data_IF_419824829677
#
_entry.id   IF_419824829677
#
_cell.length_a   1.000
_cell.length_b   1.000
_cell.length_c   1.000
_cell.angle_alpha   90.00
_cell.angle_beta   90.00
_cell.angle_gamma   90.00
#
_symmetry.space_group_name_H-M   'P 1'
#
loop_
_entity.id
_entity.type
_entity.pdbx_description
1 polymer ?
2 non-polymer ?
3 water ?
#
# COMPACT_ATOMS: atom_id res chain seq x y z
N UNK A 15 3.48 10.62 3.67
CA UNK A 15 2.98 9.42 3.01
C UNK A 15 2.03 9.78 1.87
N UNK A 16 1.17 10.78 2.08
CA UNK A 16 0.32 11.31 1.01
C UNK A 16 0.97 12.55 0.41
N UNK A 17 1.05 12.60 -0.94
CA UNK A 17 1.72 13.66 -1.68
C UNK A 17 0.85 14.14 -2.84
N UNK A 18 1.17 15.33 -3.34
CA UNK A 18 0.72 15.76 -4.66
C UNK A 18 1.91 15.87 -5.59
N UNK A 19 1.62 15.94 -6.90
CA UNK A 19 2.62 16.00 -7.95
C UNK A 19 2.27 17.12 -8.92
N UNK A 20 3.17 18.07 -9.10
CA UNK A 20 2.93 19.23 -9.95
C UNK A 20 3.74 19.10 -11.24
N UNK A 21 3.04 19.17 -12.38
CA UNK A 21 3.66 18.94 -13.66
C UNK A 21 4.34 20.18 -14.23
N UNK A 22 4.95 19.97 -15.40
CA UNK A 22 5.69 21.01 -16.11
C UNK A 22 4.84 22.23 -16.40
N UNK A 23 3.53 22.03 -16.58
CA UNK A 23 2.60 23.10 -16.89
C UNK A 23 2.04 23.79 -15.65
N UNK A 24 2.63 23.54 -14.47
CA UNK A 24 2.25 24.10 -13.17
C UNK A 24 0.93 23.55 -12.63
N UNK A 25 0.27 22.64 -13.33
CA UNK A 25 -0.93 22.00 -12.81
C UNK A 25 -0.56 20.74 -12.03
N UNK A 26 -1.57 20.11 -11.44
CA UNK A 26 -1.36 19.00 -10.52
C UNK A 26 -1.96 17.72 -11.09
N UNK A 27 -1.27 16.61 -10.85
CA UNK A 27 -1.73 15.31 -11.34
C UNK A 27 -3.05 14.95 -10.66
N UNK A 28 -4.00 14.50 -11.48
CA UNK A 28 -5.39 14.33 -11.12
C UNK A 28 -5.78 12.88 -11.40
N UNK A 29 -6.16 12.14 -10.35
CA UNK A 29 -6.63 10.78 -10.52
C UNK A 29 -7.88 10.71 -11.37
N UNK A 30 -8.59 11.81 -11.53
CA UNK A 30 -9.89 11.84 -12.20
C UNK A 30 -10.90 10.89 -11.54
N UNK A 31 -10.67 10.55 -10.27
CA UNK A 31 -11.55 9.67 -9.50
C UNK A 31 -11.70 8.30 -10.17
N UNK A 32 -10.68 7.86 -10.90
CA UNK A 32 -10.71 6.56 -11.53
C UNK A 32 -11.63 6.45 -12.73
N UNK A 33 -12.19 7.57 -13.20
CA UNK A 33 -13.05 7.58 -14.37
C UNK A 33 -12.22 8.05 -15.57
N UNK A 34 -11.94 7.14 -16.48
CA UNK A 34 -11.12 7.47 -17.63
C UNK A 34 -9.65 7.60 -17.24
N UNK A 35 -8.93 8.43 -18.00
CA UNK A 35 -7.49 8.56 -17.82
C UNK A 35 -7.14 9.71 -16.87
N UNK A 36 -5.96 9.59 -16.25
CA UNK A 36 -5.45 10.66 -15.41
C UNK A 36 -4.95 11.83 -16.26
N UNK A 37 -5.06 13.04 -15.73
CA UNK A 37 -4.63 14.25 -16.42
C UNK A 37 -3.80 15.10 -15.48
N UNK A 38 -2.90 15.91 -16.04
CA UNK A 38 -2.19 16.90 -15.21
C UNK A 38 -2.84 18.24 -15.51
N UNK A 39 -4.02 18.45 -14.90
CA UNK A 39 -4.93 19.52 -15.32
C UNK A 39 -5.53 20.33 -14.18
N UNK A 40 -5.22 20.01 -12.92
CA UNK A 40 -5.86 20.69 -11.80
C UNK A 40 -5.06 21.90 -11.35
N UNK A 41 -5.78 22.99 -11.01
CA UNK A 41 -5.12 24.22 -10.60
C UNK A 41 -4.53 24.11 -9.20
N UNK A 42 -5.17 23.37 -8.30
CA UNK A 42 -4.74 23.23 -6.92
C UNK A 42 -4.81 21.77 -6.51
N UNK A 43 -3.97 21.36 -5.55
CA UNK A 43 -4.04 19.98 -5.04
C UNK A 43 -5.17 19.81 -4.03
N UNK A 44 -6.25 19.16 -4.46
CA UNK A 44 -7.34 18.80 -3.57
C UNK A 44 -7.39 17.27 -3.45
N UNK A 45 -8.57 16.72 -3.17
CA UNK A 45 -8.67 15.30 -2.84
C UNK A 45 -8.16 14.41 -3.97
N UNK A 46 -8.56 14.70 -5.21
CA UNK A 46 -8.18 13.83 -6.33
C UNK A 46 -6.72 13.99 -6.71
N UNK A 47 -6.03 14.99 -6.17
CA UNK A 47 -4.63 15.25 -6.50
C UNK A 47 -3.69 14.69 -5.45
N UNK A 48 -4.22 13.97 -4.46
CA UNK A 48 -3.43 13.43 -3.38
C UNK A 48 -3.27 11.92 -3.57
N UNK A 49 -2.03 11.44 -3.45
CA UNK A 49 -1.72 10.03 -3.65
C UNK A 49 -0.92 9.51 -2.47
N UNK A 50 -1.29 8.34 -1.96
CA UNK A 50 -0.54 7.72 -0.90
C UNK A 50 0.62 6.94 -1.50
N UNK A 51 1.83 7.24 -1.08
CA UNK A 51 2.99 6.55 -1.62
C UNK A 51 3.15 5.24 -0.87
N UNK A 52 3.19 4.14 -1.62
CA UNK A 52 3.20 2.80 -1.05
C UNK A 52 4.58 2.21 -1.28
N UNK A 53 5.23 1.76 -0.20
CA UNK A 53 6.48 1.02 -0.34
C UNK A 53 6.13 -0.38 -0.81
N UNK A 54 6.43 -0.68 -2.08
CA UNK A 54 6.08 -1.98 -2.66
C UNK A 54 7.24 -2.96 -2.62
N UNK A 55 8.33 -2.60 -1.97
CA UNK A 55 9.45 -3.51 -1.84
C UNK A 55 10.50 -3.30 -2.92
N UNK A 56 11.76 -3.57 -2.55
CA UNK A 56 12.89 -3.50 -3.49
C UNK A 56 13.01 -2.13 -4.15
N UNK A 57 12.74 -1.08 -3.38
CA UNK A 57 12.82 0.28 -3.87
C UNK A 57 11.68 0.74 -4.77
N UNK A 58 10.71 -0.12 -5.07
CA UNK A 58 9.59 0.26 -5.90
C UNK A 58 8.50 0.89 -5.05
N UNK A 59 7.75 1.82 -5.66
CA UNK A 59 6.62 2.43 -4.99
C UNK A 59 5.37 2.20 -5.83
N UNK A 60 4.22 2.31 -5.17
CA UNK A 60 2.93 2.40 -5.83
C UNK A 60 2.25 3.67 -5.35
N UNK A 61 1.15 4.02 -6.00
CA UNK A 61 0.41 5.24 -5.68
C UNK A 61 -1.06 4.88 -5.52
N UNK A 62 -1.63 5.19 -4.36
CA UNK A 62 -3.03 4.88 -4.07
C UNK A 62 -3.80 6.20 -4.08
N UNK A 63 -4.74 6.31 -5.01
CA UNK A 63 -5.46 7.55 -5.21
C UNK A 63 -6.58 7.75 -4.19
N UNK A 64 -7.34 8.83 -4.42
CA UNK A 64 -8.42 9.20 -3.52
C UNK A 64 -9.48 8.13 -3.42
N UNK A 65 -9.65 7.34 -4.48
CA UNK A 65 -10.66 6.30 -4.56
C UNK A 65 -10.20 4.98 -3.95
N UNK A 66 -9.04 4.97 -3.31
CA UNK A 66 -8.50 3.75 -2.75
C UNK A 66 -7.94 2.78 -3.77
N UNK A 67 -7.87 3.19 -5.04
CA UNK A 67 -7.36 2.35 -6.12
C UNK A 67 -5.96 2.80 -6.51
N UNK A 68 -5.29 2.00 -7.35
CA UNK A 68 -3.87 2.21 -7.62
C UNK A 68 -3.59 2.71 -9.03
N UNK A 69 -2.59 3.58 -9.13
CA UNK A 69 -2.17 4.13 -10.42
C UNK A 69 -1.50 3.02 -11.23
N UNK A 70 -1.80 2.98 -12.53
CA UNK A 70 -1.22 1.99 -13.44
C UNK A 70 -0.55 2.69 -14.62
N UNK A 71 0.62 2.20 -15.00
CA UNK A 71 1.27 2.66 -16.23
C UNK A 71 0.47 2.30 -17.46
N UNK A 72 -0.46 1.34 -17.34
CA UNK A 72 -1.17 0.72 -18.46
C UNK A 72 -0.20 0.17 -19.51
N UNK A 73 1.05 -0.04 -19.10
CA UNK A 73 2.14 -0.50 -19.99
C UNK A 73 2.24 0.34 -21.25
N UNK A 74 1.92 1.62 -21.16
CA UNK A 74 1.95 2.49 -22.31
C UNK A 74 0.93 2.20 -23.39
N UNK A 75 0.02 1.24 -23.17
CA UNK A 75 -0.96 0.87 -24.20
C UNK A 75 -2.11 1.85 -24.30
N UNK A 76 -2.37 2.61 -23.25
CA UNK A 76 -3.34 3.68 -23.22
C UNK A 76 -2.86 4.65 -22.15
N UNK A 77 -3.47 5.83 -22.12
CA UNK A 77 -3.13 6.81 -21.08
C UNK A 77 -3.29 6.18 -19.70
N UNK A 78 -2.50 6.68 -18.75
CA UNK A 78 -2.47 6.11 -17.40
C UNK A 78 -3.80 6.34 -16.67
N UNK A 79 -4.09 5.43 -15.73
CA UNK A 79 -5.37 5.41 -15.02
C UNK A 79 -5.11 5.22 -13.53
N UNK A 80 -6.13 5.49 -12.71
CA UNK A 80 -6.09 5.21 -11.29
C UNK A 80 -7.36 4.42 -10.93
N UNK A 81 -7.39 3.16 -11.34
CA UNK A 81 -8.58 2.35 -11.10
C UNK A 81 -8.30 0.93 -10.64
N UNK A 82 -7.02 0.53 -10.43
CA UNK A 82 -6.75 -0.88 -10.16
C UNK A 82 -7.10 -1.24 -8.70
N UNK A 83 -7.79 -2.37 -8.49
CA UNK A 83 -8.07 -2.81 -7.11
C UNK A 83 -6.85 -3.32 -6.36
N UNK A 84 -5.79 -3.76 -7.05
CA UNK A 84 -4.62 -4.24 -6.33
C UNK A 84 -3.35 -4.01 -7.14
N UNK A 85 -2.25 -3.88 -6.42
CA UNK A 85 -0.93 -3.67 -7.01
C UNK A 85 -0.44 -4.96 -7.64
N UNK A 86 -0.14 -4.87 -9.04
CA UNK A 86 0.94 -5.74 -9.47
C UNK A 86 1.89 -5.03 -10.38
CA UNK A 87 3.28 -5.48 -12.27
C UNK A 87 3.35 -4.08 -12.86
N UNK A 88 2.24 -3.63 -13.42
CA UNK A 88 2.16 -2.30 -14.03
C UNK A 88 1.94 -1.19 -13.02
N UNK A 89 1.78 -1.53 -11.74
CA UNK A 89 1.40 -0.55 -10.74
C UNK A 89 2.56 -0.15 -9.84
N UNK A 90 3.79 -0.59 -10.16
CA UNK A 90 4.97 -0.28 -9.36
C UNK A 90 5.92 0.56 -10.19
N UNK A 91 6.55 1.54 -9.54
CA UNK A 91 7.36 2.54 -10.21
C UNK A 91 8.69 2.73 -9.48
N UNK A 92 9.71 3.09 -10.26
CA UNK A 92 10.92 3.63 -9.66
C UNK A 92 10.70 5.10 -9.33
N UNK A 93 11.01 5.47 -8.10
CA UNK A 93 11.03 6.87 -7.68
C UNK A 93 12.43 7.41 -7.95
N UNK A 94 12.54 8.34 -8.90
CA UNK A 94 13.83 8.94 -9.28
C UNK A 94 13.89 10.34 -8.71
N UNK A 95 14.88 10.58 -7.85
CA UNK A 95 15.06 11.89 -7.24
C UNK A 95 16.03 12.68 -8.12
N UNK A 96 15.52 13.69 -8.81
CA UNK A 96 16.33 14.48 -9.71
C UNK A 96 17.13 15.51 -8.91
N UNK A 97 18.19 16.02 -9.55
CA UNK A 97 19.11 16.90 -8.83
C UNK A 97 18.44 18.17 -8.34
N UNK A 98 17.40 18.64 -9.03
CA UNK A 98 16.77 19.90 -8.69
C UNK A 98 15.66 19.74 -7.66
N UNK A 99 15.57 18.58 -7.01
CA UNK A 99 14.50 18.33 -6.05
C UNK A 99 13.22 17.81 -6.64
N UNK A 100 13.12 17.72 -7.96
CA UNK A 100 11.94 17.16 -8.60
C UNK A 100 11.98 15.64 -8.56
N UNK A 101 10.87 15.02 -8.94
CA UNK A 101 10.79 13.56 -9.01
C UNK A 101 10.35 13.14 -10.41
N UNK A 102 10.82 11.98 -10.84
CA UNK A 102 10.34 11.28 -12.00
C UNK A 102 9.93 9.88 -11.59
N UNK A 103 9.01 9.27 -12.35
CA UNK A 103 8.51 7.93 -12.08
C UNK A 103 8.73 7.05 -13.30
N UNK A 104 9.42 5.93 -13.09
CA UNK A 104 9.73 4.99 -14.16
C UNK A 104 8.84 3.76 -14.02
N UNK A 105 8.00 3.51 -15.02
CA UNK A 105 7.10 2.38 -15.02
C UNK A 105 7.81 1.07 -15.30
N UNK A 106 7.06 -0.03 -15.16
CA UNK A 106 7.67 -1.34 -15.27
C UNK A 106 8.14 -1.64 -16.68
N UNK A 107 7.62 -0.93 -17.66
CA UNK A 107 8.10 -1.05 -19.03
C UNK A 107 9.36 -0.24 -19.28
N UNK A 108 9.90 0.41 -18.24
CA UNK A 108 11.09 1.23 -18.39
C UNK A 108 10.85 2.63 -18.89
N UNK A 109 9.62 2.97 -19.24
CA UNK A 109 9.27 4.30 -19.71
C UNK A 109 8.90 5.20 -18.54
N UNK A 110 8.89 6.51 -18.79
CA UNK A 110 8.67 7.49 -17.74
C UNK A 110 7.28 8.11 -17.81
N UNK A 111 6.72 8.40 -16.64
CA UNK A 111 5.44 9.09 -16.54
C UNK A 111 5.59 10.52 -17.06
N UNK A 112 4.69 10.92 -17.95
CA UNK A 112 4.77 12.24 -18.57
C UNK A 112 3.48 13.01 -18.33
N UNK A 113 3.62 14.24 -17.82
CA UNK A 113 2.50 15.16 -17.76
C UNK A 113 1.95 15.48 -19.15
N UNK A 114 2.73 15.24 -20.20
CA UNK A 114 2.37 15.64 -21.57
C UNK A 114 2.02 17.13 -21.64
N UNK A 115 2.51 17.92 -20.70
CA UNK A 115 2.25 19.36 -20.60
C UNK A 115 0.77 19.69 -20.53
N UNK A 116 -0.04 18.77 -20.00
CA UNK A 116 -1.47 18.99 -19.92
C UNK A 116 -2.19 18.99 -21.26
N UNK A 117 -1.50 18.66 -22.35
CA UNK A 117 -2.09 18.70 -23.67
C UNK A 117 -2.87 17.45 -24.02
N UNK A 118 -2.60 16.35 -23.32
CA UNK A 118 -3.33 15.11 -23.46
C UNK A 118 -3.22 14.40 -22.12
N UNK A 119 -3.91 13.27 -21.99
CA UNK A 119 -3.87 12.53 -20.74
C UNK A 119 -2.47 12.01 -20.46
N UNK A 120 -2.15 11.88 -19.18
CA UNK A 120 -0.83 11.40 -18.75
C UNK A 120 -0.53 10.05 -19.38
N UNK A 121 0.72 9.89 -19.80
CA UNK A 121 1.22 8.70 -20.45
C UNK A 121 2.40 8.10 -19.68
N UNK A 122 2.74 6.87 -20.05
CA UNK A 122 3.95 6.25 -19.56
C UNK A 122 4.57 5.47 -20.73
N UNK A 123 4.96 6.21 -21.78
CA UNK A 123 5.57 5.55 -22.92
C UNK A 123 6.80 6.29 -23.45
N UNK A 124 7.27 7.32 -22.74
CA UNK A 124 8.45 8.05 -23.20
C UNK A 124 9.71 7.46 -22.56
N UNK A 125 10.75 7.16 -23.34
CA UNK A 125 11.93 6.48 -22.79
C UNK A 125 12.92 7.37 -22.07
N UNK A 126 12.74 8.69 -22.03
CA UNK A 126 13.70 9.56 -21.36
C UNK A 126 13.00 10.64 -20.56
N UNK A 127 13.70 11.15 -19.54
CA UNK A 127 13.21 12.22 -18.68
C UNK A 127 13.55 13.57 -19.30
N UNK A 128 12.53 14.27 -19.82
CA UNK A 128 12.66 15.67 -20.17
C UNK A 128 11.78 16.50 -19.23
N UNK A 129 11.45 17.73 -19.64
CA UNK A 129 10.74 18.63 -18.74
C UNK A 129 9.38 18.11 -18.34
N UNK A 130 8.65 17.51 -19.27
CA UNK A 130 7.31 17.01 -19.01
C UNK A 130 7.29 15.79 -18.11
N UNK A 131 8.45 15.21 -17.81
CA UNK A 131 8.55 14.01 -17.01
C UNK A 131 9.16 14.29 -15.63
N UNK A 132 9.28 15.56 -15.25
CA UNK A 132 9.75 15.96 -13.94
C UNK A 132 8.61 16.59 -13.17
N UNK A 133 8.38 16.12 -11.95
CA UNK A 133 7.29 16.63 -11.13
C UNK A 133 7.87 17.24 -9.86
N UNK A 134 7.36 18.42 -9.51
CA UNK A 134 7.51 18.91 -8.15
C UNK A 134 6.54 18.16 -7.25
N UNK A 135 6.93 17.97 -6.00
CA UNK A 135 6.08 17.19 -5.10
C UNK A 135 6.21 17.72 -3.68
N UNK A 136 5.22 17.38 -2.87
CA UNK A 136 5.25 17.70 -1.45
C UNK A 136 4.31 16.78 -0.70
N UNK A 137 4.64 16.51 0.56
CA UNK A 137 3.71 15.82 1.44
C UNK A 137 2.61 16.79 1.86
N UNK A 138 1.36 16.29 1.86
CA UNK A 138 0.23 17.11 2.26
C UNK A 138 -0.89 16.19 2.76
N UNK A 139 -1.83 16.78 3.49
CA UNK A 139 -2.95 16.02 4.04
C UNK A 139 -4.28 16.71 3.83
N UNK B 14 -7.36 -7.32 -4.41
CA UNK B 14 -8.49 -6.46 -4.06
C UNK B 14 -8.74 -6.55 -2.56
N UNK B 15 -8.90 -7.79 -2.08
CA UNK B 15 -9.06 -8.08 -0.67
C UNK B 15 -7.87 -8.86 -0.12
N UNK B 16 -6.82 -9.04 -0.92
CA UNK B 16 -5.56 -9.64 -0.49
C UNK B 16 -4.53 -8.54 -0.27
N UNK B 17 -3.95 -8.49 0.93
CA UNK B 17 -3.17 -7.34 1.35
C UNK B 17 -1.86 -7.78 1.98
N UNK B 18 -0.94 -6.82 2.11
CA UNK B 18 0.24 -6.96 2.93
C UNK B 18 0.19 -5.92 4.05
N UNK B 19 0.99 -6.15 5.09
CA UNK B 19 1.07 -5.27 6.25
C UNK B 19 2.55 -4.99 6.49
N UNK B 20 2.93 -3.72 6.47
CA UNK B 20 4.31 -3.31 6.67
C UNK B 20 4.41 -2.56 7.99
N UNK B 21 5.24 -3.07 8.89
CA UNK B 21 5.42 -2.40 10.17
C UNK B 21 6.34 -1.21 10.00
N UNK B 22 6.36 -0.33 11.01
CA UNK B 22 7.20 0.86 10.81
C UNK B 22 8.69 0.56 10.99
N UNK B 23 9.08 -0.70 11.28
CA UNK B 23 10.44 -1.18 11.00
C UNK B 23 10.68 -1.44 9.52
N UNK B 24 9.67 -1.16 8.69
CA UNK B 24 9.67 -1.26 7.23
C UNK B 24 9.67 -2.70 6.72
N UNK B 25 9.57 -3.70 7.59
CA UNK B 25 9.47 -5.10 7.16
C UNK B 25 8.00 -5.51 7.07
N UNK B 26 7.75 -6.61 6.37
CA UNK B 26 6.37 -7.06 6.12
C UNK B 26 6.01 -8.24 7.02
N UNK B 27 4.75 -8.28 7.46
CA UNK B 27 4.24 -9.37 8.26
C UNK B 27 4.28 -10.67 7.47
N UNK B 28 4.80 -11.72 8.11
CA UNK B 28 5.18 -12.98 7.47
C UNK B 28 4.41 -14.12 8.12
N UNK B 29 3.63 -14.87 7.33
CA UNK B 29 2.87 -15.99 7.88
C UNK B 29 3.76 -17.13 8.34
N UNK B 30 5.03 -17.14 7.94
CA UNK B 30 5.97 -18.23 8.22
C UNK B 30 5.43 -19.56 7.70
N UNK B 31 4.56 -19.49 6.70
CA UNK B 31 3.96 -20.67 6.07
C UNK B 31 3.27 -21.58 7.09
N UNK B 32 2.78 -21.01 8.19
CA UNK B 32 2.15 -21.76 9.23
C UNK B 32 3.09 -22.54 10.14
N UNK B 33 4.40 -22.39 9.98
CA UNK B 33 5.40 -23.08 10.78
C UNK B 33 5.82 -22.16 11.91
N UNK B 34 5.40 -22.47 13.13
CA UNK B 34 5.74 -21.62 14.24
C UNK B 34 4.97 -20.30 14.20
N UNK B 35 5.53 -19.32 14.89
CA UNK B 35 4.86 -18.04 15.06
C UNK B 35 5.15 -17.12 13.88
N UNK B 36 4.27 -16.14 13.69
CA UNK B 36 4.44 -15.11 12.67
C UNK B 36 5.44 -14.06 13.12
N UNK B 37 6.18 -13.51 12.15
CA UNK B 37 7.16 -12.46 12.39
C UNK B 37 6.91 -11.30 11.44
N UNK B 38 7.32 -10.09 11.86
CA UNK B 38 7.32 -8.94 10.96
C UNK B 38 8.76 -8.73 10.54
N UNK B 39 9.23 -9.57 9.62
CA UNK B 39 10.65 -9.65 9.31
C UNK B 39 10.98 -9.76 7.82
N UNK B 40 10.00 -9.75 6.92
CA UNK B 40 10.28 -9.94 5.51
C UNK B 40 10.71 -8.65 4.85
N UNK B 41 11.74 -8.73 3.99
CA UNK B 41 12.25 -7.54 3.31
C UNK B 41 11.29 -7.07 2.23
N UNK B 42 10.65 -8.01 1.54
CA UNK B 42 9.77 -7.71 0.43
C UNK B 42 8.48 -8.51 0.59
N UNK B 43 7.36 -7.97 0.11
CA UNK B 43 6.08 -8.68 0.24
C UNK B 43 5.91 -9.72 -0.86
N UNK B 44 6.11 -10.99 -0.49
CA UNK B 44 5.89 -12.11 -1.40
C UNK B 44 4.76 -12.99 -0.87
N UNK B 45 4.72 -14.26 -1.31
CA UNK B 45 3.56 -15.13 -1.06
C UNK B 45 3.17 -15.18 0.42
N UNK B 46 4.15 -15.45 1.29
CA UNK B 46 3.83 -15.58 2.71
C UNK B 46 3.47 -14.25 3.36
N UNK B 47 3.60 -13.14 2.65
CA UNK B 47 3.28 -11.83 3.19
C UNK B 47 1.91 -11.33 2.74
N UNK B 48 1.14 -12.14 2.01
CA UNK B 48 -0.17 -11.76 1.54
C UNK B 48 -1.26 -12.44 2.37
N UNK B 49 -2.28 -11.67 2.76
CA UNK B 49 -3.37 -12.16 3.61
C UNK B 49 -4.69 -11.74 3.02
N UNK B 50 -5.59 -12.70 2.80
CA UNK B 50 -6.91 -12.34 2.29
C UNK B 50 -7.80 -11.90 3.44
N UNK B 51 -8.38 -10.71 3.30
CA UNK B 51 -9.28 -10.18 4.30
C UNK B 51 -10.64 -10.85 4.13
N UNK B 52 -11.10 -11.57 5.15
CA UNK B 52 -12.35 -12.30 5.11
C UNK B 52 -13.34 -11.59 6.02
N UNK B 53 -14.54 -11.34 5.50
CA UNK B 53 -15.63 -10.87 6.35
C UNK B 53 -15.98 -11.95 7.35
N UNK B 54 -15.82 -11.66 8.64
CA UNK B 54 -16.10 -12.61 9.71
C UNK B 54 -17.34 -12.24 10.51
N UNK B 55 -18.16 -11.32 10.02
CA UNK B 55 -19.43 -11.00 10.66
C UNK B 55 -19.30 -9.91 11.71
N UNK B 56 -20.41 -9.21 11.93
CA UNK B 56 -20.50 -8.16 12.95
C UNK B 56 -19.41 -7.12 12.80
N UNK B 57 -19.04 -6.82 11.55
CA UNK B 57 -18.04 -5.82 11.26
C UNK B 57 -16.60 -6.26 11.45
N UNK B 58 -16.37 -7.49 11.89
CA UNK B 58 -15.03 -8.00 12.13
C UNK B 58 -14.48 -8.67 10.87
N UNK B 59 -13.16 -8.88 10.86
CA UNK B 59 -12.51 -9.53 9.73
C UNK B 59 -11.61 -10.64 10.24
N UNK B 60 -11.34 -11.60 9.36
CA UNK B 60 -10.33 -12.61 9.58
C UNK B 60 -9.26 -12.44 8.52
N UNK B 61 -8.09 -13.04 8.76
CA UNK B 61 -6.98 -12.93 7.81
C UNK B 61 -6.53 -14.34 7.44
N UNK B 62 -6.69 -14.69 6.17
CA UNK B 62 -6.31 -16.00 5.66
C UNK B 62 -4.96 -15.89 4.95
N UNK B 63 -3.98 -16.63 5.46
CA UNK B 63 -2.63 -16.58 4.94
C UNK B 63 -2.43 -17.45 3.71
N UNK B 64 -1.18 -17.49 3.25
CA UNK B 64 -0.85 -18.18 1.99
C UNK B 64 -1.21 -19.65 2.04
N UNK B 65 -1.16 -20.25 3.22
CA UNK B 65 -1.46 -21.67 3.40
C UNK B 65 -2.95 -21.97 3.52
N UNK B 66 -3.82 -21.01 3.21
CA UNK B 66 -5.25 -21.21 3.36
C UNK B 66 -5.77 -21.25 4.78
N UNK B 67 -4.93 -21.02 5.78
CA UNK B 67 -5.32 -21.05 7.19
C UNK B 67 -5.38 -19.63 7.76
N UNK B 68 -5.92 -19.52 8.97
CA UNK B 68 -6.27 -18.21 9.53
C UNK B 68 -5.32 -17.75 10.62
N UNK B 69 -5.06 -16.45 10.62
CA UNK B 69 -4.27 -15.79 11.65
C UNK B 69 -5.01 -15.82 12.98
N UNK B 70 -4.31 -16.17 14.05
CA UNK B 70 -4.88 -16.24 15.40
C UNK B 70 -4.12 -15.34 16.36
N UNK B 71 -4.84 -14.57 17.16
CA UNK B 71 -4.22 -13.80 18.22
C UNK B 71 -3.61 -14.68 19.30
N UNK B 72 -3.98 -15.96 19.37
CA UNK B 72 -3.63 -16.84 20.49
C UNK B 72 -4.02 -16.22 21.85
N UNK B 73 -4.94 -15.27 21.83
CA UNK B 73 -5.42 -14.53 23.00
C UNK B 73 -4.30 -13.79 23.73
N UNK B 74 -3.20 -13.49 23.04
CA UNK B 74 -2.11 -12.77 23.68
C UNK B 74 -1.27 -13.61 24.61
N UNK B 75 -1.52 -14.91 24.69
CA UNK B 75 -0.80 -15.78 25.62
C UNK B 75 0.44 -16.39 25.01
N UNK B 76 0.59 -16.31 23.70
CA UNK B 76 1.81 -16.69 23.01
C UNK B 76 1.81 -15.92 21.70
N UNK B 77 2.94 -15.94 21.00
CA UNK B 77 3.04 -15.21 19.74
C UNK B 77 1.97 -15.67 18.76
N UNK B 78 1.55 -14.76 17.89
CA UNK B 78 0.51 -15.08 16.93
C UNK B 78 0.98 -16.12 15.90
N UNK B 79 0.01 -16.80 15.32
CA UNK B 79 0.22 -17.89 14.39
C UNK B 79 -0.76 -17.77 13.24
N UNK B 80 -0.49 -18.54 12.18
CA UNK B 80 -1.37 -18.61 11.02
C UNK B 80 -1.52 -20.09 10.66
N UNK B 81 -2.32 -20.80 11.46
CA UNK B 81 -2.51 -22.24 11.27
C UNK B 81 -3.92 -22.73 11.52
N UNK B 82 -4.88 -21.88 11.88
CA UNK B 82 -6.22 -22.34 12.18
C UNK B 82 -6.96 -22.70 10.90
N UNK B 83 -7.53 -23.90 10.79
CA UNK B 83 -8.27 -24.25 9.57
C UNK B 83 -9.55 -23.44 9.39
N UNK B 84 -10.17 -22.97 10.46
CA UNK B 84 -11.41 -22.22 10.36
C UNK B 84 -11.40 -21.08 11.35
N UNK B 85 -12.33 -20.15 11.14
CA UNK B 85 -12.48 -18.98 11.99
C UNK B 85 -13.20 -19.34 13.28
N UNK B 86 -12.43 -19.12 14.47
CA UNK B 86 -13.26 -18.89 15.64
C UNK B 86 -12.80 -17.71 16.45
CA UNK B 87 -12.86 -16.76 18.52
C UNK B 87 -11.65 -15.81 18.60
N UNK B 88 -10.46 -16.39 18.55
CA UNK B 88 -9.23 -15.61 18.53
C UNK B 88 -8.80 -15.24 17.11
N UNK B 89 -9.64 -15.51 16.12
CA UNK B 89 -9.31 -15.29 14.72
C UNK B 89 -10.10 -14.13 14.12
N UNK B 90 -10.85 -13.39 14.93
CA UNK B 90 -11.60 -12.24 14.44
C UNK B 90 -10.94 -10.97 14.97
N UNK B 91 -10.86 -9.96 14.11
CA UNK B 91 -10.16 -8.72 14.40
C UNK B 91 -10.98 -7.52 13.95
N UNK B 92 -10.80 -6.40 14.64
CA UNK B 92 -11.26 -5.10 14.16
C UNK B 92 -10.20 -4.50 13.25
N UNK B 93 -10.60 -4.13 12.04
CA UNK B 93 -9.74 -3.34 11.17
C UNK B 93 -9.87 -1.87 11.56
N UNK B 94 -8.78 -1.28 12.05
CA UNK B 94 -8.80 0.09 12.56
C UNK B 94 -8.08 0.98 11.57
N UNK B 95 -8.79 1.96 11.01
CA UNK B 95 -8.22 2.92 10.06
C UNK B 95 -7.67 4.11 10.87
N UNK B 96 -6.35 4.20 10.96
CA UNK B 96 -5.75 5.27 11.73
C UNK B 96 -5.75 6.58 10.93
N UNK B 97 -5.66 7.69 11.66
CA UNK B 97 -5.73 8.99 11.01
C UNK B 97 -4.56 9.20 10.06
N UNK B 98 -3.38 8.67 10.39
CA UNK B 98 -2.19 8.85 9.56
C UNK B 98 -2.15 7.93 8.33
N UNK B 99 -3.29 7.33 7.96
CA UNK B 99 -3.35 6.45 6.81
C UNK B 99 -2.96 5.01 7.08
N UNK B 100 -2.33 4.72 8.22
CA UNK B 100 -1.98 3.35 8.58
C UNK B 100 -3.19 2.62 9.16
N UNK B 101 -3.01 1.33 9.42
CA UNK B 101 -4.07 0.54 10.04
C UNK B 101 -3.52 -0.17 11.27
N UNK B 102 -4.44 -0.52 12.16
CA UNK B 102 -4.15 -1.38 13.29
C UNK B 102 -5.19 -2.49 13.32
N UNK B 103 -4.89 -3.53 14.09
CA UNK B 103 -5.72 -4.73 14.17
C UNK B 103 -5.98 -5.03 15.64
N UNK B 104 -7.25 -5.05 16.03
CA UNK B 104 -7.64 -5.29 17.41
C UNK B 104 -8.17 -6.71 17.54
N UNK B 105 -7.49 -7.53 18.34
CA UNK B 105 -7.93 -8.87 18.59
C UNK B 105 -9.17 -8.91 19.48
N UNK B 106 -9.75 -10.10 19.61
CA UNK B 106 -10.97 -10.26 20.41
C UNK B 106 -10.72 -10.05 21.89
N UNK B 107 -9.46 -10.01 22.32
CA UNK B 107 -9.14 -9.69 23.71
C UNK B 107 -9.01 -8.20 23.95
N UNK B 108 -9.34 -7.37 22.97
CA UNK B 108 -9.21 -5.94 23.13
C UNK B 108 -7.81 -5.39 22.93
N UNK B 109 -6.83 -6.24 22.68
CA UNK B 109 -5.43 -5.84 22.50
C UNK B 109 -5.12 -5.66 21.01
N UNK B 110 -3.93 -5.11 20.74
CA UNK B 110 -3.57 -4.74 19.38
C UNK B 110 -2.40 -5.57 18.86
N UNK B 111 -2.51 -6.00 17.60
CA UNK B 111 -1.41 -6.69 16.95
C UNK B 111 -0.18 -5.78 16.92
N UNK B 112 0.96 -6.32 17.33
CA UNK B 112 2.21 -5.57 17.40
C UNK B 112 3.27 -6.24 16.54
N UNK B 113 3.98 -5.45 15.73
CA UNK B 113 5.15 -5.94 15.03
C UNK B 113 6.30 -6.25 15.97
N UNK B 114 6.24 -5.75 17.22
CA UNK B 114 7.36 -5.85 18.15
C UNK B 114 8.68 -5.37 17.51
N UNK B 115 8.59 -4.45 16.57
CA UNK B 115 9.77 -3.92 15.87
C UNK B 115 10.63 -5.04 15.28
N UNK B 116 10.03 -6.20 15.00
CA UNK B 116 10.79 -7.32 14.47
C UNK B 116 11.80 -7.94 15.42
N UNK B 117 11.82 -7.53 16.70
CA UNK B 117 12.76 -8.07 17.67
C UNK B 117 12.31 -9.39 18.26
N UNK B 118 11.03 -9.72 18.13
CA UNK B 118 10.50 -11.01 18.56
C UNK B 118 9.27 -11.26 17.71
N UNK B 119 8.72 -12.46 17.82
CA UNK B 119 7.56 -12.82 17.02
C UNK B 119 6.39 -11.90 17.33
N UNK B 120 5.48 -11.78 16.36
CA UNK B 120 4.35 -10.86 16.48
C UNK B 120 3.44 -11.26 17.64
N UNK B 121 2.90 -10.25 18.35
CA UNK B 121 2.05 -10.47 19.52
C UNK B 121 0.70 -9.78 19.35
N UNK B 122 -0.25 -10.16 20.21
CA UNK B 122 -1.52 -9.45 20.33
C UNK B 122 -1.86 -9.27 21.82
N UNK B 123 -1.02 -8.51 22.55
CA UNK B 123 -1.26 -8.36 23.97
C UNK B 123 -0.94 -6.96 24.51
N UNK B 124 -0.82 -5.96 23.65
CA UNK B 124 -0.62 -4.59 24.10
C UNK B 124 -1.92 -3.81 24.01
N UNK B 125 -2.25 -3.02 25.06
CA UNK B 125 -3.61 -2.47 25.18
C UNK B 125 -3.89 -1.20 24.41
N UNK B 126 -2.87 -0.55 23.84
CA UNK B 126 -3.04 0.70 23.12
C UNK B 126 -2.25 0.63 21.82
N UNK B 127 -2.63 1.47 20.87
CA UNK B 127 -1.91 1.59 19.60
C UNK B 127 -0.73 2.51 19.84
N UNK B 128 0.47 1.96 19.69
CA UNK B 128 1.69 2.77 19.79
C UNK B 128 2.44 2.65 18.48
N UNK B 129 3.75 2.88 18.49
CA UNK B 129 4.50 2.86 17.25
C UNK B 129 4.53 1.51 16.57
N UNK B 130 4.59 0.42 17.35
CA UNK B 130 4.76 -0.88 16.73
C UNK B 130 3.44 -1.52 16.33
N UNK B 131 2.32 -0.85 16.61
CA UNK B 131 1.00 -1.39 16.32
C UNK B 131 0.33 -0.71 15.13
N UNK B 132 1.05 0.12 14.39
CA UNK B 132 0.54 0.75 13.18
C UNK B 132 1.23 0.15 11.98
N UNK B 133 0.46 -0.13 10.92
CA UNK B 133 0.97 -0.81 9.75
C UNK B 133 0.57 -0.05 8.49
N UNK B 134 1.51 0.11 7.57
CA UNK B 134 1.17 0.49 6.20
C UNK B 134 0.64 -0.74 5.48
N UNK B 135 -0.32 -0.53 4.59
CA UNK B 135 -1.01 -1.66 3.97
C UNK B 135 -1.29 -1.34 2.51
N UNK B 136 -1.40 -2.40 1.71
CA UNK B 136 -1.80 -2.25 0.32
C UNK B 136 -2.37 -3.58 -0.16
N UNK B 137 -3.28 -3.49 -1.13
CA UNK B 137 -3.81 -4.67 -1.79
C UNK B 137 -2.87 -5.07 -2.93
N UNK B 138 -2.54 -6.35 -2.98
CA UNK B 138 -1.58 -6.87 -3.96
C UNK B 138 -2.12 -8.15 -4.57
N UNK B 139 -1.46 -8.58 -5.65
CA UNK B 139 -1.87 -9.80 -6.33
C UNK B 139 -0.74 -10.84 -6.30
X LIG C 1 -11.91 18.37 -9.16
X LIG C 1 -10.66 17.75 -8.57
X LIG C 1 -10.74 17.86 -7.06
X LIG C 1 -12.01 17.22 -6.50
X LIG C 1 -12.13 17.61 -5.04
X LIG C 1 -13.14 17.63 -8.63
X LIG C 1 -14.34 18.24 -9.15
X LIG C 1 -11.85 18.29 -10.58
X LIG C 1 -9.47 18.43 -9.00
X LIG C 1 -9.61 17.18 -6.51
X LIG C 1 -13.20 17.66 -7.20
X LIG C 1 -13.18 16.88 -4.42
X LIG D 1 -3.28 -5.60 -15.57
X LIG D 1 -2.24 -4.87 -14.72
X LIG D 1 -1.15 -5.85 -14.29
X LIG D 1 -0.56 -6.44 -15.57
X LIG D 1 0.67 -7.33 -15.36
X LIG D 1 -2.62 -6.35 -16.73
X LIG D 1 -3.61 -7.13 -17.42
X LIG D 1 -4.20 -4.65 -16.12
X LIG D 1 -2.89 -4.27 -13.60
X LIG D 1 -0.16 -5.20 -13.47
X LIG D 1 -1.57 -7.20 -16.23
X LIG D 1 0.33 -8.40 -14.45
X LIG E 1 10.38 -16.06 2.56
X LIG E 1 9.00 -15.38 2.50
X LIG E 1 8.41 -15.52 1.09
X LIG E 1 8.40 -17.00 0.71
X LIG E 1 7.73 -17.25 -0.65
X LIG E 1 10.32 -17.49 2.01
X LIG E 1 11.63 -18.05 1.97
X LIG E 1 10.89 -16.08 3.89
X LIG E 1 9.15 -14.01 2.88
X LIG E 1 7.09 -14.97 1.01
X LIG E 1 9.75 -17.49 0.70
X LIG E 1 8.43 -16.57 -1.69
#
# INVERSE_FOLDING_TARGET
>A
MASMTGGQQMGRGSKTIWLQGFNSKYVNSRNGQGAMWCDSDTPQAWELFTVIDAGNGKIALRGNNGLYVSSENGEQAMTCNRPAINGWEVFDWISNSDGSVSLRGSNGMYVSSENGEQAITCNRPAIDGWERFNWAAATLEHHHHHH
>B
MASMTGGQQMGRGSKTIWLQGFNSKYVNSRNGQGAMWCDSDTPQAWELFTVIDAGNGKIALRGNNGLYVSSENGEQAMTCNRPAINGWEVFDWISNSDGSVSLRGSNGMYVSSENGEQAITCNRPAIDGWERFNWAAATLEHHHHHH
>C hetero
1 BGC C2 C3 C4 C5 C6 C1 O1 O2 O3 O4 O5 O6
>D hetero
1 BGC C2 C3 C4 C5 C6 C1 O1 O2 O3 O4 O5 O6
>E hetero
1 BGC C2 C3 C4 C5 C6 C1 O1 O2 O3 O4 O5 O6
#
